data_IF_438551616278
#
_entry.id   IF_438551616278
#
_cell.length_a   1.000
_cell.length_b   1.000
_cell.length_c   1.000
_cell.angle_alpha   90.00
_cell.angle_beta   90.00
_cell.angle_gamma   90.00
#
_symmetry.space_group_name_H-M   'P 1'
#
loop_
_entity.id
_entity.type
_entity.pdbx_description
1 polymer ?
#
# COMPACT_ATOMS: atom_id res chain seq x y z
N UNK A 1 22.37 64.44 -16.37
CA UNK A 1 21.75 63.48 -16.36
C UNK A 1 21.93 61.90 -16.92
N UNK A 2 23.10 61.67 -16.79
CA UNK A 2 23.95 60.25 -16.70
C UNK A 2 23.36 59.16 -15.67
N UNK A 3 23.37 60.18 -14.45
CA UNK A 3 22.89 59.23 -13.23
C UNK A 3 21.59 58.30 -12.67
N UNK A 4 20.63 59.05 -14.24
CA UNK A 4 19.24 58.09 -14.40
C UNK A 4 19.26 57.03 -14.96
N UNK A 5 20.04 57.11 -16.03
CA UNK A 5 19.80 55.96 -16.99
C UNK A 5 20.70 54.52 -16.25
N UNK A 6 21.36 54.70 -15.80
CA UNK A 6 22.49 53.66 -14.54
C UNK A 6 21.56 53.26 -13.99
N UNK A 7 20.53 53.92 -12.95
CA UNK A 7 19.44 53.82 -11.85
C UNK A 7 18.48 52.91 -12.78
N UNK A 8 17.99 53.08 -13.75
CA UNK A 8 16.95 52.36 -14.45
C UNK A 8 17.51 51.43 -14.78
N UNK A 9 18.48 51.15 -15.94
CA UNK A 9 19.09 49.95 -16.14
C UNK A 9 19.64 48.90 -14.96
N UNK A 10 19.70 49.48 -13.75
CA UNK A 10 20.06 48.50 -12.16
C UNK A 10 18.50 47.87 -12.16
N UNK A 11 17.52 48.76 -12.10
CA UNK A 11 15.83 48.60 -11.93
C UNK A 11 15.38 47.59 -12.75
N UNK A 12 15.60 47.46 -13.82
CA UNK A 12 15.78 46.83 -14.99
C UNK A 12 16.19 45.22 -14.54
N UNK A 13 17.45 45.22 -14.72
CA UNK A 13 18.13 43.91 -14.25
C UNK A 13 17.19 43.16 -12.98
N UNK A 14 17.57 44.42 -11.86
CA UNK A 14 16.83 43.68 -10.41
C UNK A 14 15.03 43.19 -10.75
N UNK A 15 14.66 43.76 -11.36
CA UNK A 15 13.11 43.40 -11.79
C UNK A 15 13.27 41.80 -12.46
N UNK A 16 13.94 42.00 -13.80
CA UNK A 16 14.51 40.64 -14.23
C UNK A 16 14.92 39.29 -13.75
N UNK A 17 15.73 39.82 -13.15
CA UNK A 17 16.57 38.59 -11.55
C UNK A 17 15.01 38.22 -10.71
N UNK A 18 14.38 38.85 -10.01
CA UNK A 18 13.02 38.78 -9.41
C UNK A 18 12.49 38.06 -9.83
N UNK A 19 11.68 38.62 -11.44
CA UNK A 19 11.17 37.37 -12.30
C UNK A 19 11.66 35.83 -12.30
N UNK A 20 12.60 36.03 -12.76
CA UNK A 20 13.73 35.05 -12.73
C UNK A 20 13.76 33.82 -11.42
N UNK A 21 13.85 34.20 -10.63
CA UNK A 21 14.16 33.51 -9.60
C UNK A 21 12.57 33.30 -9.32
N UNK A 22 11.47 34.03 -9.38
CA UNK A 22 10.36 33.61 -9.21
C UNK A 22 9.43 32.06 -10.24
N UNK A 23 10.23 31.54 -11.30
CA UNK A 23 9.69 31.24 -12.30
C UNK A 23 10.65 29.87 -11.91
N UNK A 24 12.11 29.80 -11.37
CA UNK A 24 13.00 29.22 -10.77
C UNK A 24 12.64 28.60 -9.60
N UNK A 25 12.05 29.34 -8.58
CA UNK A 25 11.89 28.99 -6.97
C UNK A 25 10.80 29.77 -6.64
N UNK A 26 9.30 28.80 -8.03
CA UNK A 26 8.05 29.29 -7.03
C UNK A 26 7.46 29.31 -5.88
N UNK A 27 6.81 30.10 -5.02
CA UNK A 27 6.63 30.31 -3.40
C UNK A 27 5.09 28.92 -4.15
N UNK A 28 5.57 27.95 -3.29
CA UNK A 28 4.43 27.51 -2.80
C UNK A 28 3.11 27.49 -2.30
N UNK A 29 2.20 28.67 -2.94
CA UNK A 29 0.96 29.24 -1.83
C UNK A 29 0.00 27.58 -1.96
N UNK A 30 -0.18 26.94 -2.64
CA UNK A 30 -1.62 25.78 -2.60
C UNK A 30 -0.66 24.30 -1.48
N UNK A 31 -0.98 24.24 -0.92
CA UNK A 31 -0.57 22.96 -0.27
C UNK A 31 -0.79 21.41 -0.83
N UNK A 32 -1.83 21.88 -1.97
CA UNK A 32 -1.84 20.35 -2.95
C UNK A 32 -0.36 20.22 -3.67
N UNK A 33 0.47 21.49 -3.95
CA UNK A 33 1.98 22.02 -4.67
C UNK A 33 2.89 21.25 -3.96
N UNK A 34 2.67 20.90 -3.02
CA UNK A 34 3.55 20.26 -1.90
C UNK A 34 4.13 19.13 -1.88
N UNK A 35 5.58 19.03 -2.09
CA UNK A 35 6.04 17.56 -1.99
C UNK A 35 5.16 16.72 -1.45
N UNK A 36 5.13 17.09 -0.35
CA UNK A 36 4.57 15.62 0.66
C UNK A 36 3.22 16.46 1.89
N UNK A 37 2.18 15.90 2.03
CA UNK A 37 1.30 16.22 2.36
C UNK A 37 0.14 14.89 2.81
N UNK A 38 0.05 15.18 3.83
CA UNK A 38 -1.35 14.40 4.35
C UNK A 38 -1.95 15.03 5.44
N UNK A 39 -3.41 14.93 5.35
CA UNK A 39 -4.28 15.05 5.89
C UNK A 39 -4.81 14.40 7.41
N UNK A 40 -4.73 15.07 8.56
CA UNK A 40 -4.89 14.92 9.73
C UNK A 40 -5.77 13.99 9.80
N UNK A 41 -7.38 13.93 9.31
CA UNK A 41 -8.21 12.96 9.21
C UNK A 41 -7.65 11.61 8.52
N UNK A 42 -7.06 11.84 7.72
CA UNK A 42 -6.50 10.45 7.01
C UNK A 42 -5.36 9.60 7.59
N UNK A 43 -5.19 9.94 9.03
CA UNK A 43 -3.92 9.62 9.72
C UNK A 43 -4.27 7.76 10.18
N UNK A 44 -4.23 6.95 9.96
CA UNK A 44 -4.57 5.30 10.12
C UNK A 44 -4.41 5.53 11.57
N UNK A 45 -5.52 4.15 12.68
CA UNK A 45 -5.17 4.17 13.79
C UNK A 45 -4.26 2.66 13.94
N UNK A 46 -3.20 2.94 14.20
CA UNK A 46 -2.50 1.91 14.45
C UNK A 46 -1.59 2.15 15.99
N UNK A 47 -1.36 0.80 16.53
CA UNK A 47 -0.55 0.89 17.93
C UNK A 47 0.29 1.55 17.81
N UNK A 48 1.07 1.84 16.40
CA UNK A 48 2.68 2.14 16.07
C UNK A 48 2.67 3.90 16.12
N UNK A 49 1.33 4.22 15.75
CA UNK A 49 0.81 6.02 15.96
C UNK A 49 0.24 6.30 17.07
N UNK A 50 0.85 7.32 17.42
CA UNK A 50 0.00 7.79 18.94
C UNK A 50 -0.05 9.16 17.88
N UNK A 51 -1.21 9.53 17.98
CA UNK A 51 -2.32 11.11 17.44
C UNK A 51 -3.09 11.19 18.54
N UNK A 52 -2.34 12.24 19.08
CA UNK A 52 -2.80 13.17 20.32
C UNK A 52 -3.52 14.82 19.58
N UNK A 53 -3.45 14.83 18.64
CA UNK A 53 -3.74 16.47 17.52
C UNK A 53 -4.88 16.84 18.40
N UNK A 54 -5.88 16.24 18.55
CA UNK A 54 -7.41 16.61 19.28
C UNK A 54 -7.30 16.08 20.99
N UNK A 55 -6.45 15.73 21.43
CA UNK A 55 -6.64 15.20 22.71
C UNK A 55 -6.17 16.23 23.65
N UNK A 56 -6.85 16.74 24.89
CA UNK A 56 -7.01 17.97 25.90
C UNK A 56 -5.38 17.87 26.52
N UNK A 57 -4.52 18.63 26.72
CA UNK A 57 -3.29 18.75 27.36
C UNK A 57 -3.11 17.85 28.99
N UNK A 58 -4.19 17.67 29.81
CA UNK A 58 -4.60 17.10 30.91
C UNK A 58 -4.25 15.68 30.91
N UNK A 59 -4.08 15.18 29.69
CA UNK A 59 -3.90 13.85 29.88
C UNK A 59 -2.21 13.24 29.41
N UNK A 60 -1.17 14.36 30.03
CA UNK A 60 0.03 14.22 30.45
C UNK A 60 0.81 13.51 29.19
N UNK A 61 0.36 13.93 28.17
CA UNK A 61 1.14 13.31 26.54
C UNK A 61 2.28 14.52 26.00
N UNK A 62 3.14 14.43 26.06
CA UNK A 62 3.97 15.51 25.84
C UNK A 62 3.61 15.45 24.02
N UNK A 63 3.39 14.56 23.78
CA UNK A 63 3.56 14.24 21.98
C UNK A 63 2.42 14.75 20.93
N UNK A 64 2.55 15.72 20.25
CA UNK A 64 1.11 15.46 19.24
C UNK A 64 0.80 14.65 18.38
N UNK A 65 1.95 13.87 17.66
CA UNK A 65 2.10 13.35 16.89
C UNK A 65 3.09 12.28 16.71
N UNK A 66 3.00 10.79 17.32
CA UNK A 66 4.15 9.99 16.93
C UNK A 66 4.18 8.95 15.83
N UNK A 67 4.89 8.96 14.41
CA UNK A 67 4.67 7.43 14.19
C UNK A 67 6.01 6.64 13.87
N UNK A 68 5.51 5.37 14.73
CA UNK A 68 6.98 4.44 14.65
C UNK A 68 6.62 3.71 13.34
N UNK A 69 8.07 2.89 13.50
CA UNK A 69 7.63 2.08 12.20
C UNK A 69 7.37 0.67 12.48
N UNK A 70 5.86 0.04 11.93
CA UNK A 70 5.17 -1.38 12.41
C UNK A 70 5.92 -2.22 11.87
N UNK A 71 5.80 -4.10 12.69
CA UNK A 71 5.93 -4.82 12.19
C UNK A 71 5.43 -5.08 10.94
N UNK A 72 5.68 -5.46 9.60
CA UNK A 72 4.59 -5.82 8.93
C UNK A 72 5.08 -7.55 8.83
N UNK A 73 3.95 -8.44 8.67
CA UNK A 73 4.04 -10.35 8.66
C UNK A 73 3.64 -10.54 6.94
N UNK A 74 4.35 -11.88 7.00
CA UNK A 74 4.00 -11.97 5.53
C UNK A 74 2.51 -12.80 5.59
N UNK A 75 1.73 -12.93 4.60
CA UNK A 75 0.58 -13.17 4.02
C UNK A 75 0.71 -14.89 4.69
N UNK A 76 -0.17 -15.80 5.26
CA UNK A 76 -0.20 -17.03 5.57
C UNK A 76 -0.36 -17.86 4.49
N UNK A 77 0.34 -18.79 4.77
CA UNK A 77 1.17 -19.99 3.61
C UNK A 77 0.07 -20.52 3.27
N UNK A 78 -0.96 -20.45 1.98
CA UNK A 78 -1.12 -21.26 1.46
C UNK A 78 -1.17 -23.15 1.38
N UNK A 79 -2.52 -23.55 2.01
CA UNK A 79 -2.31 -25.40 2.40
C UNK A 79 -1.71 -26.14 0.63
N UNK A 80 -0.82 -26.93 1.16
CA UNK A 80 -0.73 -27.55 -0.78
C UNK A 80 -1.57 -28.08 -1.16
N UNK A 81 -2.65 -28.59 -0.62
CA UNK A 81 -3.95 -29.26 -1.41
C UNK A 81 -4.83 -27.81 -2.56
N UNK A 82 -4.21 -26.74 -2.12
CA UNK A 82 -5.11 -25.34 -2.74
C UNK A 82 -3.77 -24.81 -3.50
N UNK A 83 -2.73 -24.96 -3.81
CA UNK A 83 -1.48 -24.38 -4.72
C UNK A 83 -1.89 -24.48 -5.81
N UNK A 84 -2.55 -25.24 -6.39
CA UNK A 84 -2.68 -25.71 -7.94
C UNK A 84 -4.57 -25.07 -8.36
N UNK A 85 -4.97 -24.78 -7.19
CA UNK A 85 -6.38 -24.26 -7.18
C UNK A 85 -6.58 -22.85 -7.26
N UNK A 86 -6.09 -22.16 -6.52
CA UNK A 86 -5.99 -21.05 -6.20
C UNK A 86 -5.22 -20.21 -7.24
N UNK A 87 -5.67 -19.20 -7.78
CA UNK A 87 -4.85 -17.91 -8.98
C UNK A 87 -3.68 -17.62 -8.03
N UNK A 88 -2.86 -17.15 -8.64
CA UNK A 88 -1.90 -16.11 -8.59
C UNK A 88 -2.54 -14.68 -8.31
N UNK A 89 -1.91 -13.67 -7.29
CA UNK A 89 -2.35 -12.59 -6.40
C UNK A 89 -2.62 -12.75 -5.09
N UNK A 90 -3.06 -14.12 -4.60
CA UNK A 90 -3.64 -13.98 -3.00
C UNK A 90 -2.71 -13.69 -1.83
N UNK A 91 -1.65 -13.76 -2.33
CA UNK A 91 -0.30 -12.87 -1.46
C UNK A 91 -0.53 -11.20 -1.19
N UNK A 92 -1.15 -10.75 -2.35
CA UNK A 92 -1.78 -9.25 -2.24
C UNK A 92 -2.97 -9.17 -1.10
N UNK A 93 -2.70 -7.90 -0.33
CA UNK A 93 -3.37 -7.27 0.67
C UNK A 93 -4.38 -7.07 0.20
N UNK A 94 -4.82 -6.32 -0.83
CA UNK A 94 -6.28 -5.84 -2.16
C UNK A 94 -6.64 -6.92 -3.08
N UNK A 95 -6.06 -7.96 -2.77
CA UNK A 95 -5.88 -8.85 -4.32
C UNK A 95 -7.63 -9.93 -3.34
N UNK A 96 -8.58 -10.29 -4.47
CA UNK A 96 -9.27 -11.17 -4.09
C UNK A 96 -8.51 -12.82 -4.34
N UNK A 97 -8.95 -13.57 -3.55
CA UNK A 97 -9.24 -14.86 -3.35
C UNK A 97 -10.18 -15.33 -4.92
N UNK A 98 -9.18 -16.24 -6.02
CA UNK A 98 -9.79 -16.57 -6.92
C UNK A 98 -9.03 -17.86 -6.69
N UNK A 99 -10.88 -18.79 -7.02
CA UNK A 99 -10.42 -20.64 -7.22
C UNK A 99 -10.78 -20.59 -7.96
N UNK A 100 -10.50 -21.44 -9.33
CA UNK A 100 -10.42 -22.36 -10.36
C UNK A 100 -11.48 -23.62 -9.86
N UNK A 101 -12.48 -23.30 -11.16
CA UNK A 101 -13.52 -24.28 -10.61
C UNK A 101 -13.26 -26.09 -10.97
N UNK A 102 -12.77 -26.58 -11.77
CA UNK A 102 -11.98 -27.18 -12.42
C UNK A 102 -10.37 -27.60 -12.94
N UNK A 103 -10.08 -28.72 -12.70
CA UNK A 103 -8.57 -28.36 -13.38
C UNK A 103 -8.24 -29.86 -14.14
N UNK A 104 -7.52 -29.71 -14.79
CA UNK A 104 -7.30 -30.61 -16.06
C UNK A 104 -6.00 -31.42 -16.11
N UNK A 105 -5.96 -33.15 -15.45
CA UNK A 105 -4.92 -33.74 -14.82
C UNK A 105 -4.84 -34.54 -15.99
N UNK A 106 -3.68 -35.05 -15.93
CA UNK A 106 -2.95 -35.69 -17.38
C UNK A 106 -2.71 -36.84 -16.90
N UNK A 107 -3.17 -38.34 -16.76
CA UNK A 107 -2.80 -39.64 -16.67
C UNK A 107 -2.01 -40.14 -17.81
N UNK A 108 -0.94 -40.42 -16.55
CA UNK A 108 0.30 -40.92 -17.85
C UNK A 108 0.37 -42.30 -16.92
N UNK A 109 -0.51 -43.01 -18.05
CA UNK A 109 -0.35 -44.52 -17.75
C UNK A 109 0.79 -44.91 -18.58
N UNK A 110 1.53 -46.01 -17.89
CA UNK A 110 3.02 -46.19 -18.08
C UNK A 110 3.27 -46.76 -19.36
N UNK A 111 2.06 -47.94 -19.87
CA UNK A 111 1.46 -48.84 -20.61
C UNK A 111 1.25 -48.17 -22.11
N UNK A 112 0.58 -46.95 -22.13
CA UNK A 112 -0.21 -46.48 -23.55
C UNK A 112 0.25 -45.09 -23.80
N UNK A 113 0.80 -44.68 -25.51
CA UNK A 113 1.11 -44.04 -26.01
C UNK A 113 -0.29 -42.54 -25.92
N UNK A 114 -1.27 -42.74 -25.48
CA UNK A 114 -2.32 -42.32 -25.22
C UNK A 114 -2.18 -40.87 -23.89
N UNK A 115 -2.38 -39.91 -23.91
CA UNK A 115 -2.66 -38.78 -22.89
C UNK A 115 -4.01 -39.01 -22.84
N UNK A 116 -4.44 -39.37 -21.89
CA UNK A 116 -5.72 -39.29 -21.19
C UNK A 116 -6.03 -38.17 -20.02
N UNK A 117 -6.97 -37.04 -20.14
CA UNK A 117 -7.27 -35.90 -19.39
C UNK A 117 -8.36 -36.42 -18.56
N UNK A 118 -8.29 -36.27 -17.20
CA UNK A 118 -9.23 -36.29 -16.25
C UNK A 118 -9.66 -34.71 -16.02
N UNK A 119 -11.30 -34.49 -15.48
CA UNK A 119 -11.35 -33.19 -15.26
C UNK A 119 -11.81 -33.52 -13.69
N UNK A 120 -10.65 -33.05 -12.90
CA UNK A 120 -11.27 -32.73 -11.72
C UNK A 120 -11.39 -31.83 -11.06
N UNK A 121 -12.75 -30.97 -10.32
CA UNK A 121 -13.50 -30.13 -9.73
C UNK A 121 -12.81 -29.82 -8.26
N UNK A 122 -13.53 -28.56 -8.26
CA UNK A 122 -12.82 -28.21 -6.98
C UNK A 122 -13.12 -28.92 -5.67
N UNK A 123 -14.81 -29.51 -5.89
CA UNK A 123 -15.66 -29.91 -4.60
C UNK A 123 -15.58 -31.08 -4.30
N UNK A 124 -14.38 -31.67 -5.48
CA UNK A 124 -14.78 -33.03 -5.61
C UNK A 124 -13.94 -33.50 -3.87
N UNK A 125 -13.13 -33.09 -3.45
CA UNK A 125 -12.51 -32.97 -2.02
C UNK A 125 -13.08 -32.41 -1.23
N UNK A 126 -12.90 -32.79 -0.29
CA UNK A 126 -14.03 -32.47 1.11
C UNK A 126 -12.61 -31.44 1.77
N UNK A 127 -11.50 -32.24 2.17
CA UNK A 127 -10.25 -31.44 2.68
C UNK A 127 -9.78 -30.56 1.97
N UNK A 128 -10.28 -30.22 0.66
CA UNK A 128 -9.60 -28.91 -0.02
C UNK A 128 -11.14 -28.04 0.39
N UNK A 129 -12.12 -27.69 0.49
CA UNK A 129 -12.71 -27.27 0.94
C UNK A 129 -13.10 -27.06 2.10
N UNK A 130 -12.37 -27.68 2.77
CA UNK A 130 -11.85 -27.41 4.33
C UNK A 130 -11.40 -26.35 4.65
N UNK A 131 -10.02 -26.51 4.14
CA UNK A 131 -8.39 -25.56 4.20
C UNK A 131 -8.60 -24.51 3.39
N UNK A 132 -9.67 -24.34 2.61
CA UNK A 132 -9.64 -23.07 2.07
C UNK A 132 -10.28 -22.13 2.93
N UNK A 133 -11.75 -22.26 3.65
CA UNK A 133 -12.44 -22.05 4.52
C UNK A 133 -11.41 -21.84 5.87
N UNK A 134 -10.85 -22.25 6.38
CA UNK A 134 -9.78 -22.14 7.08
C UNK A 134 -8.42 -21.37 6.79
N UNK A 135 -8.42 -21.70 6.14
CA UNK A 135 -7.30 -20.13 5.46
C UNK A 135 -7.70 -18.96 4.72
N UNK A 136 -9.16 -18.92 4.37
CA UNK A 136 -9.62 -17.53 4.05
C UNK A 136 -9.84 -16.88 5.89
N UNK A 137 -10.11 -17.87 6.73
CA UNK A 137 -10.45 -17.21 8.42
C UNK A 137 -8.66 -16.71 8.56
N UNK A 138 -8.08 -17.15 8.45
CA UNK A 138 -6.66 -17.04 9.47
C UNK A 138 -6.07 -15.73 8.17
N UNK A 139 -6.20 -15.71 6.56
CA UNK A 139 -5.79 -14.27 5.64
C UNK A 139 -6.38 -13.20 6.30
N UNK A 140 -8.01 -13.47 6.65
CA UNK A 140 -8.90 -12.20 7.19
C UNK A 140 -8.79 -11.71 8.50
N UNK A 141 -8.14 -12.86 9.65
CA UNK A 141 -7.35 -11.89 10.35
C UNK A 141 -6.17 -11.24 9.97
N UNK A 142 -5.31 -11.82 9.61
CA UNK A 142 -4.36 -11.29 8.99
C UNK A 142 -4.58 -9.70 8.47
N UNK A 143 -5.38 -10.54 7.53
CA UNK A 143 -5.90 -8.76 6.93
C UNK A 143 -6.00 -7.16 7.93
N UNK A 144 -6.61 -7.85 8.52
CA UNK A 144 -7.24 -7.01 9.59
C UNK A 144 -6.11 -6.00 10.34
N UNK A 145 -5.09 -6.86 10.68
CA UNK A 145 -3.62 -6.22 11.47
C UNK A 145 -3.25 -5.84 10.41
N UNK A 146 -3.11 -6.08 9.20
CA UNK A 146 -1.97 -5.89 7.96
C UNK A 146 -2.17 -4.43 7.69
N UNK A 147 -3.63 -4.60 7.09
CA UNK A 147 -4.24 -3.28 6.34
C UNK A 147 -3.58 -1.73 6.86
N UNK A 148 -3.80 -1.70 8.24
CA UNK A 148 -3.31 -0.88 9.04
C UNK A 148 -2.27 -0.78 9.64
N UNK A 149 -1.65 -1.24 9.81
CA UNK A 149 0.30 -1.64 9.95
C UNK A 149 0.79 -1.08 8.49
N UNK A 150 0.52 -1.71 7.35
CA UNK A 150 0.74 -0.93 6.09
C UNK A 150 0.66 0.91 5.93
N UNK A 151 -0.30 0.93 6.38
CA UNK A 151 -0.64 2.56 6.34
C UNK A 151 0.10 3.01 7.06
N UNK A 152 0.40 3.05 8.41
CA UNK A 152 1.29 3.18 9.02
C UNK A 152 2.78 3.77 8.74
N UNK A 153 3.30 1.91 8.04
CA UNK A 153 4.40 1.88 7.07
C UNK A 153 4.67 3.25 6.15
N UNK A 154 3.61 3.30 5.12
CA UNK A 154 3.27 4.38 3.97
C UNK A 154 3.37 5.63 5.12
N UNK A 155 2.79 6.03 6.16
CA UNK A 155 3.00 7.16 6.90
C UNK A 155 4.60 7.23 7.18
N UNK A 156 4.92 5.87 7.82
CA UNK A 156 6.39 6.56 8.27
C UNK A 156 7.47 6.73 7.06
N UNK A 157 7.40 6.15 5.85
CA UNK A 157 8.19 6.19 4.77
C UNK A 157 7.96 7.36 3.77
N UNK A 158 7.02 8.17 4.27
CA UNK A 158 6.26 9.04 2.77
C UNK A 158 7.16 10.02 3.30
#
# INVERSE_FOLDING_TARGET
MMKSNAKERIKRLFHFLKQFNNIKNPIITDVNNQVWRKWLDNIPRHQCIANNIYRDEKEGSQEILKVGRPVLTDCPIIPSSLIDWVEKGWDNIYGEIKVKKEIKILQRDHSNQTEKYTIEKFEDSKERVNDLIKWEKDRNAWLKEEIPARAADELFNS
#
